data_IF_979664986646
#
_entry.id   IF_979664986646
#
_cell.length_a   1.000
_cell.length_b   1.000
_cell.length_c   1.000
_cell.angle_alpha   90.00
_cell.angle_beta   90.00
_cell.angle_gamma   90.00
#
_symmetry.space_group_name_H-M   'P 1'
#
loop_
_entity.id
_entity.type
_entity.pdbx_description
1 polymer ?
#
# COMPACT_ATOMS: atom_id res chain seq x y z
N UNK A 1 1.62 21.89 1.93
CA UNK A 1 1.65 20.02 3.06
C UNK A 1 2.24 20.16 3.67
N UNK A 2 2.18 20.08 4.57
CA UNK A 2 3.48 19.79 5.99
C UNK A 2 4.27 18.49 5.23
N UNK A 3 5.12 18.86 5.16
CA UNK A 3 6.22 17.75 4.93
C UNK A 3 6.27 16.98 6.12
N UNK A 4 5.90 16.02 6.34
CA UNK A 4 6.03 14.67 7.52
C UNK A 4 7.06 13.63 7.40
N UNK A 5 8.31 13.78 8.00
CA UNK A 5 9.29 13.38 7.90
C UNK A 5 9.02 11.71 8.22
N UNK A 6 8.93 10.80 7.00
CA UNK A 6 8.72 9.64 7.49
C UNK A 6 9.50 8.48 7.84
N UNK A 7 9.51 7.29 8.66
CA UNK A 7 10.15 6.74 8.95
C UNK A 7 10.31 5.36 8.69
N UNK A 8 10.91 4.32 7.77
CA UNK A 8 11.03 2.88 7.95
C UNK A 8 10.28 2.32 8.96
N UNK A 9 9.40 1.57 8.90
CA UNK A 9 8.90 0.71 10.04
C UNK A 9 7.85 1.51 10.70
N UNK A 10 7.60 2.88 10.18
CA UNK A 10 6.54 3.69 10.84
C UNK A 10 4.75 3.04 10.33
N UNK A 11 3.56 2.88 11.10
CA UNK A 11 2.50 2.29 10.96
C UNK A 11 1.87 3.71 10.37
N UNK A 12 1.36 3.65 8.85
CA UNK A 12 0.79 4.22 8.66
C UNK A 12 -0.75 3.21 7.87
N UNK A 13 -1.41 4.40 7.59
CA UNK A 13 -3.47 4.67 7.24
C UNK A 13 -3.64 4.70 5.67
N UNK A 14 -4.12 4.28 4.77
CA UNK A 14 -4.27 4.68 3.76
C UNK A 14 -5.53 5.95 3.67
N UNK A 15 -6.07 6.97 3.47
CA UNK A 15 -6.65 7.68 3.72
C UNK A 15 -8.23 7.42 2.42
N UNK A 16 -9.47 7.19 3.28
CA UNK A 16 -10.34 7.09 2.89
C UNK A 16 -10.60 7.58 1.17
N UNK A 17 -11.21 6.29 0.74
CA UNK A 17 -11.56 7.14 -0.94
C UNK A 17 -10.42 7.03 -2.16
N UNK A 18 -8.86 6.70 -1.38
CA UNK A 18 -8.38 5.95 -2.64
C UNK A 18 -7.98 5.26 -3.04
N UNK A 19 -7.92 4.93 -4.11
CA UNK A 19 -8.21 3.66 -4.94
C UNK A 19 -6.60 3.16 -5.70
N UNK A 20 -7.04 1.85 -5.97
CA UNK A 20 -5.38 1.52 -6.27
C UNK A 20 -5.40 1.86 -8.01
N UNK A 21 -4.47 2.53 -8.58
CA UNK A 21 -4.74 2.71 -9.97
C UNK A 21 -4.61 1.61 -10.78
N UNK A 22 -4.36 0.95 -10.41
CA UNK A 22 -4.37 -0.76 -11.40
C UNK A 22 -5.38 -1.59 -11.36
N UNK A 23 -6.13 -1.59 -10.40
CA UNK A 23 -7.67 -2.53 -10.24
C UNK A 23 -9.10 -1.47 -10.11
N UNK A 24 -8.61 -0.07 -9.74
CA UNK A 24 -9.58 0.67 -9.21
C UNK A 24 -10.24 0.35 -7.68
N UNK A 25 -9.82 -0.69 -7.48
CA UNK A 25 -10.47 -1.08 -5.76
C UNK A 25 -10.03 0.13 -4.78
N UNK A 26 -10.80 -0.02 -4.18
CA UNK A 26 -10.98 0.95 -2.56
C UNK A 26 -10.00 0.24 -1.62
N UNK A 27 -9.08 1.05 -1.52
CA UNK A 27 -7.79 0.55 -0.95
C UNK A 27 -7.65 2.10 0.44
N UNK A 28 -8.68 2.44 0.50
CA UNK A 28 -8.58 3.32 1.62
C UNK A 28 -9.25 2.34 2.90
N UNK A 29 -8.55 3.12 3.89
CA UNK A 29 -8.30 2.40 5.59
C UNK A 29 -7.32 0.97 5.65
N UNK A 30 -7.00 0.91 4.35
CA UNK A 30 -5.80 -0.35 4.80
C UNK A 30 -4.49 0.35 5.04
N UNK A 31 -3.92 -0.76 6.08
CA UNK A 31 -2.90 -0.36 6.62
C UNK A 31 -1.41 -1.02 6.65
N UNK A 32 -0.26 -0.85 7.01
CA UNK A 32 0.77 -0.93 6.92
C UNK A 32 1.56 -0.73 7.65
N UNK A 33 2.99 -0.63 7.26
CA UNK A 33 4.33 -0.45 7.93
C UNK A 33 4.81 0.44 6.40
N UNK A 34 6.00 1.44 6.54
CA UNK A 34 6.57 1.90 5.44
C UNK A 34 7.70 0.76 5.42
N UNK A 35 7.89 0.11 4.61
CA UNK A 35 9.37 -0.79 4.13
C UNK A 35 10.51 0.16 2.95
N UNK A 36 10.36 1.17 2.54
CA UNK A 36 10.86 1.52 1.55
C UNK A 36 10.80 3.55 1.38
N UNK A 37 11.35 4.30 1.48
CA UNK A 37 10.83 5.73 1.08
C UNK A 37 11.94 6.06 -0.08
N UNK A 38 11.10 6.39 -0.99
CA UNK A 38 11.43 7.20 -2.74
C UNK A 38 11.50 8.45 -2.38
N UNK A 39 12.28 8.93 -1.40
CA UNK A 39 12.14 10.51 -1.37
C UNK A 39 12.11 11.27 -2.71
N UNK A 40 12.60 11.39 -3.47
CA UNK A 40 13.09 12.00 -4.83
C UNK A 40 11.73 12.06 -5.64
N UNK A 41 10.56 10.74 -5.84
CA UNK A 41 9.42 10.64 -6.02
C UNK A 41 8.12 10.98 -5.22
N UNK A 42 8.43 11.33 -3.46
CA UNK A 42 7.47 11.62 -2.77
C UNK A 42 6.68 10.02 -2.86
N UNK A 43 7.11 9.19 -3.17
CA UNK A 43 6.70 7.49 -2.94
C UNK A 43 7.24 6.83 -1.72
N UNK A 44 6.14 5.81 -1.06
CA UNK A 44 6.19 5.18 0.26
C UNK A 44 6.17 3.91 -0.48
N UNK A 45 6.72 3.01 -0.41
CA UNK A 45 6.26 1.53 -0.29
C UNK A 45 6.05 0.89 1.09
N UNK A 46 4.91 0.45 0.70
CA UNK A 46 3.72 0.34 1.97
C UNK A 46 3.89 -1.19 2.07
N UNK A 47 4.51 -1.85 3.03
CA UNK A 47 4.42 -3.51 3.60
C UNK A 47 2.57 -3.63 4.31
N UNK A 48 1.72 -4.20 3.84
CA UNK A 48 0.68 -4.31 4.50
C UNK A 48 0.40 -5.50 5.54
N UNK A 49 -0.30 -4.44 6.70
CA UNK A 49 0.14 -5.81 8.20
C UNK A 49 -1.30 -7.30 7.49
N UNK A 50 -0.68 -7.92 8.83
CA UNK A 50 -1.65 -8.92 8.64
C UNK A 50 -3.67 -8.98 8.66
N UNK A 51 -3.77 -7.56 9.12
CA UNK A 51 -5.30 -7.90 9.39
C UNK A 51 -5.71 -6.99 7.82
N UNK A 52 -4.84 -6.51 7.40
CA UNK A 52 -4.89 -5.89 5.93
C UNK A 52 -5.16 -6.92 5.00
N UNK A 53 -4.04 -7.67 5.11
CA UNK A 53 -4.03 -8.87 4.04
C UNK A 53 -5.07 -9.96 4.29
N UNK A 54 -5.60 -10.58 5.32
CA UNK A 54 -5.93 -11.35 6.12
C UNK A 54 -7.50 -10.69 5.46
N UNK A 55 -7.39 -9.70 4.74
CA UNK A 55 -9.35 -9.27 4.22
C UNK A 55 -9.30 -8.79 3.37
N UNK A 56 -7.91 -8.80 2.19
CA UNK A 56 -7.70 -8.88 0.96
C UNK A 56 -8.84 -9.81 0.10
N UNK A 57 -9.12 -9.35 -1.13
CA UNK A 57 -10.13 -9.85 -1.97
C UNK A 57 -9.72 -11.06 -2.59
N UNK A 58 -10.04 -12.33 -2.59
CA UNK A 58 -9.02 -13.51 -3.01
C UNK A 58 -8.46 -13.58 -4.79
N UNK A 59 -9.12 -12.59 -5.37
CA UNK A 59 -9.31 -11.99 -6.60
C UNK A 59 -8.02 -11.40 -6.60
N UNK A 60 -7.78 -10.60 -6.39
CA UNK A 60 -6.70 -9.42 -6.08
C UNK A 60 -5.31 -10.33 -6.40
N UNK A 61 -5.86 -10.79 -4.65
CA UNK A 61 -4.27 -11.73 -4.42
C UNK A 61 -3.80 -12.96 -5.79
N UNK A 62 -5.33 -13.86 -6.83
CA UNK A 62 -4.92 -14.08 -7.79
C UNK A 62 -4.21 -13.46 -8.66
N UNK A 63 -4.94 -12.14 -9.10
CA UNK A 63 -4.32 -10.96 -10.27
C UNK A 63 -2.73 -11.14 -10.16
N UNK A 64 -2.46 -10.70 -8.67
CA UNK A 64 -1.25 -10.31 -8.28
C UNK A 64 -0.17 -11.46 -8.73
N UNK A 65 -0.73 -12.64 -8.20
CA UNK A 65 0.60 -13.76 -8.92
C UNK A 65 0.60 -13.96 -9.94
N UNK A 66 -0.65 -13.69 -10.66
CA UNK A 66 -0.89 -13.56 -12.35
C UNK A 66 0.16 -12.73 -13.14
N UNK A 67 0.35 -11.62 -12.57
CA UNK A 67 0.82 -10.53 -13.11
C UNK A 67 2.31 -10.37 -12.43
N UNK A 68 2.53 -11.21 -11.65
CA UNK A 68 4.17 -11.18 -11.00
C UNK A 68 4.03 -10.00 -10.07
N UNK A 69 3.27 -9.09 -9.63
CA UNK A 69 3.31 -8.48 -8.82
C UNK A 69 2.47 -8.90 -7.13
N UNK A 70 4.01 -8.40 -6.54
CA UNK A 70 3.56 -8.24 -4.35
C UNK A 70 2.49 -7.42 -4.13
N UNK A 71 1.49 -8.78 -3.88
CA UNK A 71 0.18 -8.59 -3.43
C UNK A 71 0.47 -7.55 -2.23
N UNK A 72 1.67 -8.20 -1.22
CA UNK A 72 1.62 -7.36 0.19
C UNK A 72 2.67 -6.33 0.30
N UNK A 73 2.57 -5.72 -0.97
CA UNK A 73 3.55 -4.16 -0.93
C UNK A 73 2.69 -3.37 -1.89
N UNK A 74 2.77 -2.23 -1.63
CA UNK A 74 2.70 -1.13 -2.40
C UNK A 74 3.30 0.11 -2.24
N UNK A 75 3.76 0.83 -3.82
CA UNK A 75 4.15 1.81 -4.08
C UNK A 75 3.33 2.84 -3.77
N UNK A 76 2.73 4.01 -2.92
CA UNK A 76 2.14 5.13 -2.60
C UNK A 76 2.51 6.66 -2.55
N UNK A 77 1.86 7.55 -2.72
CA UNK A 77 2.15 9.38 -2.68
C UNK A 77 1.19 9.87 -1.89
#
# INVERSE_FOLDING_TARGET
MKSRNWAIGESVVVKPGVTDPDTGRDIGRWQGRISAILDEAGILTIRWDSLTLKNMPPALLAWSEEEGLSWSEMNLS
#
